data_IF_097557933368
#
_entry.id   IF_097557933368
#
_cell.length_a   1.000
_cell.length_b   1.000
_cell.length_c   1.000
_cell.angle_alpha   90.00
_cell.angle_beta   90.00
_cell.angle_gamma   90.00
#
_symmetry.space_group_name_H-M   'P 1'
#
loop_
_entity.id
_entity.type
_entity.pdbx_description
1 polymer ?
#
# COMPACT_ATOMS: atom_id res chain seq x y z
N UNK A 1 0.80 17.78 -26.77
CA UNK A 1 1.48 17.37 -25.84
C UNK A 1 1.42 15.37 -25.82
N UNK A 2 2.48 14.96 -25.91
CA UNK A 2 1.69 13.35 -26.31
C UNK A 2 1.63 12.87 -24.91
N UNK A 3 0.72 11.98 -24.19
CA UNK A 3 -0.15 11.15 -23.23
C UNK A 3 1.13 10.20 -22.48
N UNK A 4 2.88 10.97 -22.42
CA UNK A 4 3.70 10.17 -21.74
C UNK A 4 3.76 10.98 -20.22
N UNK A 5 3.84 9.92 -19.55
CA UNK A 5 4.10 9.77 -17.97
C UNK A 5 4.77 11.42 -17.89
N UNK A 6 4.73 12.28 -16.45
CA UNK A 6 4.97 13.33 -16.79
C UNK A 6 6.57 12.24 -15.13
N UNK A 7 7.91 13.31 -15.18
CA UNK A 7 9.17 13.09 -14.54
C UNK A 7 8.76 12.39 -13.11
N UNK A 8 7.62 13.46 -12.47
CA UNK A 8 7.31 13.46 -11.54
C UNK A 8 6.62 11.88 -10.95
N UNK A 9 5.32 11.35 -12.31
CA UNK A 9 4.66 10.44 -11.97
C UNK A 9 5.49 8.91 -11.81
N UNK A 10 6.68 8.99 -12.64
CA UNK A 10 7.78 8.27 -12.62
C UNK A 10 8.81 7.94 -11.16
N UNK A 11 8.96 9.01 -10.81
CA UNK A 11 9.66 8.84 -9.46
C UNK A 11 8.89 8.56 -8.74
N UNK A 12 7.90 9.02 -8.34
CA UNK A 12 6.78 9.01 -7.03
C UNK A 12 6.64 6.93 -7.59
N UNK A 13 6.60 6.84 -8.68
CA UNK A 13 6.27 5.52 -9.35
C UNK A 13 7.18 4.76 -8.36
N UNK A 14 8.47 4.57 -8.92
CA UNK A 14 9.58 3.85 -8.42
C UNK A 14 9.76 3.95 -6.88
N UNK A 15 9.37 5.40 -6.50
CA UNK A 15 9.79 5.39 -4.98
C UNK A 15 8.83 4.61 -4.17
N UNK A 16 7.79 4.38 -4.52
CA UNK A 16 6.43 3.48 -3.50
C UNK A 16 7.07 2.05 -3.82
N UNK A 17 7.37 1.76 -5.52
CA UNK A 17 7.81 0.53 -4.96
C UNK A 17 9.23 -0.80 -4.47
N UNK A 18 10.01 0.85 -4.82
CA UNK A 18 11.41 0.46 -3.08
C UNK A 18 10.90 0.50 -2.48
N UNK A 19 9.73 1.09 -1.29
CA UNK A 19 9.85 1.26 -0.28
C UNK A 19 8.75 -0.05 0.71
N UNK A 20 7.86 -0.39 -1.00
CA UNK A 20 7.19 -1.89 -0.80
C UNK A 20 8.23 -2.77 -0.12
N UNK A 21 9.28 -2.87 -0.77
CA UNK A 21 10.33 -4.72 -0.93
C UNK A 21 10.93 -4.26 0.48
N UNK A 22 10.74 -3.60 1.65
CA UNK A 22 10.90 -3.55 3.03
C UNK A 22 10.24 -4.11 3.59
N UNK A 23 8.92 -3.70 3.33
CA UNK A 23 7.84 -3.69 4.05
C UNK A 23 7.27 -5.20 3.82
N UNK A 24 7.43 -6.01 2.89
CA UNK A 24 7.49 -7.82 2.55
C UNK A 24 8.86 -8.52 3.83
N UNK A 25 9.89 -7.99 3.50
CA UNK A 25 11.30 -8.42 3.84
C UNK A 25 10.90 -8.27 5.38
N UNK A 26 10.62 -7.49 6.01
CA UNK A 26 10.69 -7.10 7.46
C UNK A 26 9.39 -7.59 8.27
N UNK A 27 8.45 -7.51 7.48
CA UNK A 27 6.75 -7.31 8.42
C UNK A 27 6.59 -8.81 9.07
N UNK A 28 7.93 -10.15 9.18
CA UNK A 28 7.23 -10.81 10.35
C UNK A 28 7.60 -10.30 11.87
N UNK A 29 8.44 -9.40 11.83
CA UNK A 29 8.73 -8.45 13.11
C UNK A 29 7.43 -7.92 14.03
N UNK A 30 7.10 -7.05 13.15
CA UNK A 30 5.53 -6.59 13.59
C UNK A 30 4.76 -7.54 14.05
N UNK A 31 4.44 -8.68 12.82
CA UNK A 31 3.90 -9.72 13.41
C UNK A 31 3.66 -10.60 14.67
N UNK A 32 5.05 -10.91 14.43
CA UNK A 32 5.46 -11.76 16.26
C UNK A 32 5.39 -10.54 17.49
N UNK A 33 5.74 -9.50 17.41
CA UNK A 33 4.81 -8.60 18.23
C UNK A 33 4.10 -8.48 18.71
N UNK A 34 2.68 -8.12 17.48
CA UNK A 34 1.68 -8.32 17.79
C UNK A 34 0.68 -9.49 18.64
N UNK A 35 1.67 -10.79 17.85
CA UNK A 35 1.23 -12.00 18.22
C UNK A 35 1.38 -11.75 19.65
N UNK A 36 2.45 -11.70 20.20
CA UNK A 36 3.23 -11.65 21.50
C UNK A 36 1.93 -10.50 22.70
N UNK A 37 1.85 -9.32 22.01
CA UNK A 37 0.90 -8.60 22.63
C UNK A 37 -0.01 -9.25 22.88
N UNK A 38 -1.25 -9.44 21.99
CA UNK A 38 -2.34 -10.20 21.91
C UNK A 38 -2.30 -11.33 23.23
N UNK A 39 -1.53 -12.33 23.12
CA UNK A 39 -1.36 -13.37 23.95
C UNK A 39 -0.69 -12.75 25.32
N UNK A 40 -0.54 -11.95 25.49
CA UNK A 40 0.10 -11.36 27.26
C UNK A 40 1.50 -11.43 27.13
N UNK A 41 2.30 -12.05 26.48
CA UNK A 41 3.67 -12.61 26.63
C UNK A 41 4.74 -10.73 26.15
N UNK A 42 5.90 -10.81 26.59
CA UNK A 42 6.61 -9.91 26.49
C UNK A 42 7.19 -9.61 25.18
N UNK A 43 7.00 -8.51 24.88
CA UNK A 43 7.27 -7.80 23.40
C UNK A 43 8.45 -7.57 23.37
N UNK A 44 9.07 -7.97 22.22
CA UNK A 44 10.78 -7.92 21.88
C UNK A 44 10.44 -6.50 20.84
N UNK A 45 11.10 -5.66 21.61
CA UNK A 45 11.57 -4.29 20.51
C UNK A 45 12.89 -5.00 19.24
N UNK A 46 12.02 -3.99 18.58
CA UNK A 46 13.10 -3.86 17.43
C UNK A 46 12.70 -2.71 16.34
N UNK A 47 14.43 -2.42 15.84
CA UNK A 47 14.18 -1.23 14.83
C UNK A 47 13.40 -1.93 13.74
N UNK A 48 13.40 -3.19 12.91
CA UNK A 48 12.60 -3.05 11.78
C UNK A 48 11.04 -2.83 12.30
N UNK A 49 10.51 -3.13 13.49
CA UNK A 49 8.75 -1.94 13.89
C UNK A 49 8.73 -0.79 13.25
N UNK A 50 9.53 -0.25 13.65
CA UNK A 50 9.81 1.25 13.51
C UNK A 50 10.09 1.67 12.49
N UNK A 51 10.83 0.67 11.31
CA UNK A 51 11.19 1.13 9.87
C UNK A 51 9.83 0.08 9.04
N UNK A 52 8.94 -0.88 9.05
CA UNK A 52 8.10 -0.78 9.27
C UNK A 52 6.66 0.27 8.96
N UNK A 53 6.57 0.19 10.11
CA UNK A 53 5.24 1.06 10.38
C UNK A 53 5.73 3.12 9.43
N UNK A 54 7.25 3.59 9.83
CA UNK A 54 7.35 4.89 9.36
C UNK A 54 7.13 4.70 7.98
N UNK A 55 7.67 3.55 7.23
CA UNK A 55 7.71 3.57 5.61
C UNK A 55 6.52 3.26 4.97
N UNK A 56 5.82 2.21 5.89
CA UNK A 56 3.95 2.00 5.41
C UNK A 56 3.10 3.63 5.37
N UNK A 57 3.70 4.48 6.42
CA UNK A 57 2.98 5.71 6.59
C UNK A 57 3.01 6.54 5.25
N UNK A 58 5.20 6.44 4.68
CA UNK A 58 5.36 7.35 3.89
C UNK A 58 4.79 6.59 2.23
N UNK A 59 4.34 5.14 2.46
CA UNK A 59 4.03 5.10 1.68
C UNK A 59 2.26 5.16 1.57
N UNK A 60 1.75 5.47 2.31
CA UNK A 60 0.21 5.95 2.41
C UNK A 60 0.51 7.43 1.54
N UNK A 61 1.17 8.13 2.32
CA UNK A 61 0.94 9.71 1.30
C UNK A 61 1.44 9.77 0.47
N UNK A 62 2.71 9.05 -0.20
CA UNK A 62 2.58 9.01 -1.76
C UNK A 62 1.59 8.47 -2.33
N UNK A 63 0.81 7.12 -1.80
CA UNK A 63 0.19 6.92 -2.70
C UNK A 63 -1.35 7.54 -2.38
N UNK A 64 -1.78 8.42 -1.78
CA UNK A 64 -2.60 9.66 -1.60
C UNK A 64 -2.11 10.69 -2.76
N UNK A 65 -1.38 10.87 -2.88
CA UNK A 65 -0.71 12.33 -3.55
C UNK A 65 -0.76 11.35 -4.99
N UNK A 66 -0.37 10.26 -6.01
CA UNK A 66 -0.64 9.75 -6.46
C UNK A 66 -2.01 9.68 -7.19
N UNK A 67 -3.03 8.94 -6.34
CA UNK A 67 -4.22 9.40 -6.62
C UNK A 67 -4.66 10.58 -6.98
N UNK A 68 -4.06 11.74 -6.00
CA UNK A 68 -4.59 12.75 -6.24
C UNK A 68 -4.01 13.08 -7.63
N UNK A 69 -2.96 12.59 -8.09
CA UNK A 69 -2.44 13.73 -9.57
C UNK A 69 -3.43 12.88 -10.83
N UNK A 70 -3.71 11.49 -10.31
CA UNK A 70 -4.51 10.52 -10.93
C UNK A 70 -5.40 10.93 -11.49
N UNK A 71 -7.13 11.68 -10.20
CA UNK A 71 -8.08 12.07 -10.62
C UNK A 71 -7.72 13.26 -11.40
N UNK A 72 -6.20 14.34 -10.94
CA UNK A 72 -6.34 15.29 -11.67
C UNK A 72 -6.15 15.09 -12.87
N UNK A 73 -5.06 14.63 -13.52
CA UNK A 73 -4.78 13.97 -14.93
C UNK A 73 -5.97 13.06 -15.66
N UNK A 74 -7.15 12.94 -15.49
CA UNK A 74 -8.12 11.85 -15.82
C UNK A 74 -9.17 12.91 -16.91
N UNK A 75 -8.41 13.87 -17.15
CA UNK A 75 -8.76 14.72 -18.56
C UNK A 75 -8.33 14.60 -19.82
N UNK A 76 -6.93 13.77 -19.61
CA UNK A 76 -6.31 13.36 -20.64
C UNK A 76 -5.94 11.82 -21.26
N UNK A 77 -7.46 12.34 -22.05
CA UNK A 77 -7.66 10.97 -22.97
C UNK A 77 -7.24 9.75 -22.76
N UNK A 78 -8.04 8.52 -22.53
CA UNK A 78 -7.84 7.43 -22.79
C UNK A 78 -7.35 7.11 -24.50
N UNK A 79 -6.46 6.26 -25.04
CA UNK A 79 -6.22 5.63 -26.05
C UNK A 79 -7.27 4.57 -26.43
N UNK A 80 -7.96 5.03 -27.88
CA UNK A 80 -9.30 4.58 -27.89
C UNK A 80 -9.39 3.16 -28.44
N UNK A 81 -7.81 3.15 -29.13
CA UNK A 81 -7.04 1.57 -28.84
C UNK A 81 -6.95 0.36 -28.63
N UNK A 82 -7.80 0.42 -27.52
CA UNK A 82 -7.92 -1.12 -26.23
C UNK A 82 -9.89 -1.65 -26.48
N UNK A 83 -9.53 -2.74 -27.14
CA UNK A 83 -10.75 -3.42 -26.70
C UNK A 83 -11.98 -2.75 -25.25
N UNK A 84 -13.16 -3.19 -25.29
CA UNK A 84 -13.84 -2.90 -23.99
C UNK A 84 -13.54 -3.40 -23.07
N UNK A 85 -13.37 -4.86 -23.20
CA UNK A 85 -12.76 -5.75 -22.22
C UNK A 85 -11.66 -5.39 -21.53
N UNK A 86 -10.43 -5.12 -22.08
CA UNK A 86 -9.03 -4.78 -22.17
C UNK A 86 -9.14 -3.57 -21.48
N UNK A 87 -10.34 -2.32 -21.14
CA UNK A 87 -10.44 -1.15 -20.44
C UNK A 87 -10.55 -1.84 -19.49
N UNK A 88 -11.57 -2.42 -18.99
CA UNK A 88 -12.00 -3.00 -17.42
C UNK A 88 -11.28 -3.54 -16.85
N UNK A 89 -10.54 -4.43 -17.43
CA UNK A 89 -9.60 -4.85 -16.67
C UNK A 89 -8.44 -3.95 -16.33
N UNK A 90 -7.89 -3.41 -17.28
CA UNK A 90 -7.20 -2.40 -16.76
C UNK A 90 -7.45 -0.86 -15.84
N UNK A 91 -8.43 -0.69 -15.37
CA UNK A 91 -8.91 0.06 -14.58
C UNK A 91 -9.38 -0.60 -13.68
N UNK A 92 -10.13 -1.85 -13.88
CA UNK A 92 -9.77 -2.78 -12.16
C UNK A 92 -8.94 -2.45 -11.24
N UNK A 93 -7.86 -3.22 -12.10
CA UNK A 93 -6.08 -3.86 -11.79
C UNK A 93 -5.84 -2.15 -11.12
N UNK A 94 -6.28 -0.87 -11.41
CA UNK A 94 -5.37 0.27 -11.08
C UNK A 94 -6.16 0.52 -9.70
N UNK A 95 -7.59 0.66 -9.62
CA UNK A 95 -7.95 0.74 -8.50
C UNK A 95 -7.89 0.25 -7.66
N UNK A 96 -8.04 -1.21 -7.37
CA UNK A 96 -7.23 -2.54 -6.80
C UNK A 96 -6.05 -2.16 -5.99
N UNK A 97 -5.07 -1.85 -6.90
CA UNK A 97 -4.02 -1.36 -6.11
C UNK A 97 -3.78 0.41 -5.42
N UNK A 98 -4.55 1.01 -5.98
CA UNK A 98 -4.54 2.32 -5.26
C UNK A 98 -5.54 1.88 -3.71
N UNK A 99 -6.57 1.31 -3.42
CA UNK A 99 -7.27 0.17 -2.76
C UNK A 99 -6.62 -0.21 -1.72
N UNK A 100 -5.60 -0.93 -2.34
CA UNK A 100 -4.90 -1.47 -1.24
C UNK A 100 -3.83 -0.88 -0.55
N UNK A 101 -2.95 0.02 -1.65
CA UNK A 101 -2.10 0.87 -1.00
C UNK A 101 -2.56 1.72 0.16
N UNK A 102 -3.61 1.74 0.23
CA UNK A 102 -4.37 3.06 1.45
C UNK A 102 -4.92 1.90 2.32
N UNK A 103 -5.63 1.09 2.02
CA UNK A 103 -6.18 -0.10 2.90
C UNK A 103 -4.91 -0.68 4.40
N UNK A 104 -4.30 -1.12 3.57
CA UNK A 104 -3.04 -1.44 4.35
C UNK A 104 -2.62 -0.89 5.27
N UNK A 105 -2.01 0.42 5.27
CA UNK A 105 -1.40 1.23 6.24
C UNK A 105 -2.67 1.76 7.18
N UNK A 106 -3.99 1.98 6.72
CA UNK A 106 -4.56 1.78 7.46
C UNK A 106 -5.01 1.02 8.55
N UNK A 107 -5.48 -0.19 8.12
CA UNK A 107 -5.90 -1.49 8.77
C UNK A 107 -4.64 -1.62 9.92
N UNK A 108 -3.28 -1.57 9.15
CA UNK A 108 -2.13 -1.94 10.50
C UNK A 108 -2.07 -1.31 11.07
N UNK A 109 -1.91 0.36 11.34
CA UNK A 109 -2.33 1.45 12.02
C UNK A 109 -3.21 1.36 13.03
N UNK A 110 -4.65 0.90 12.50
CA UNK A 110 -5.05 0.62 13.77
C UNK A 110 -5.33 -0.65 14.65
N UNK A 111 -4.89 -1.53 13.67
CA UNK A 111 -4.51 -2.68 14.66
C UNK A 111 -2.89 -2.51 15.59
N UNK A 112 -2.48 -1.82 14.99
CA UNK A 112 -0.79 -1.28 15.90
C UNK A 112 -1.52 -0.36 17.02
N UNK A 113 -1.83 0.39 16.97
CA UNK A 113 -2.14 1.75 17.73
C UNK A 113 -3.08 2.21 18.65
N UNK A 114 -4.12 1.10 18.09
CA UNK A 114 -5.34 0.84 18.81
C UNK A 114 -5.47 -0.56 19.64
N UNK A 115 -4.50 -1.25 19.28
CA UNK A 115 -4.13 -2.82 19.61
C UNK A 115 -6.05 -3.26 19.06
N UNK A 116 -6.61 -3.07 18.32
CA UNK A 116 -7.44 -4.08 17.25
C UNK A 116 -7.30 -5.22 16.74
N UNK A 117 -7.28 -6.57 17.14
CA UNK A 117 -6.62 -7.39 16.37
C UNK A 117 -7.58 -7.98 15.35
N UNK A 118 -8.27 -7.31 15.14
CA UNK A 118 -9.14 -7.88 13.99
C UNK A 118 -8.88 -7.26 12.72
N UNK A 119 -8.10 -5.66 13.36
CA UNK A 119 -7.45 -5.02 11.82
C UNK A 119 -5.94 -5.35 11.95
N UNK A 120 -5.22 -6.24 12.27
CA UNK A 120 -4.32 -6.72 12.48
C UNK A 120 -4.39 -7.69 11.43
N UNK A 121 -5.48 -8.54 11.70
CA UNK A 121 -5.74 -9.64 11.19
C UNK A 121 -6.57 -8.81 9.57
N UNK A 122 -7.14 -8.19 9.13
CA UNK A 122 -7.78 -7.27 7.84
C UNK A 122 -6.30 -7.26 7.45
N UNK A 123 -5.33 -6.61 8.04
CA UNK A 123 -4.00 -6.27 7.40
C UNK A 123 -3.26 -6.95 6.52
N UNK A 124 -2.98 -8.01 7.52
CA UNK A 124 -2.86 -9.81 7.22
C UNK A 124 -3.38 -10.00 5.78
N UNK A 125 -4.55 -10.56 5.68
CA UNK A 125 -5.36 -10.60 4.84
C UNK A 125 -4.92 -9.66 3.90
N UNK A 126 -5.12 -8.91 3.53
CA UNK A 126 -5.28 -7.36 2.56
C UNK A 126 -4.05 -8.11 2.11
N UNK A 127 -2.76 -8.00 2.78
CA UNK A 127 -1.30 -8.11 2.40
C UNK A 127 -0.89 -9.73 1.60
N UNK A 128 -1.76 -10.69 1.88
CA UNK A 128 -2.07 -12.12 1.13
C UNK A 128 -2.93 -11.67 -0.32
N UNK A 129 -3.77 -10.74 -0.17
CA UNK A 129 -4.56 -10.06 -1.76
C UNK A 129 -3.39 -9.41 -2.52
N UNK A 130 -2.93 -8.70 -2.38
CA UNK A 130 -1.60 -7.69 -2.75
C UNK A 130 -0.79 -8.13 -3.47
N UNK A 131 -0.56 -9.87 -3.35
CA UNK A 131 0.44 -10.29 -3.55
C UNK A 131 0.05 -11.34 -5.10
N UNK A 132 -1.08 -11.99 -4.85
CA UNK A 132 -2.52 -12.72 -6.28
C UNK A 132 -2.30 -11.71 -7.49
#
# INVERSE_FOLDING_TARGET
MDGKYSKSQIILHWLVVFLIVPQFLFSHKISKALEARFNGYEVLESPLISLHILTGFIIFCLACARLIQRLDNSNHREDYKINYVGRIIKHLNHYTLYFLLLALPITGAIGWFRGIEAFANLHVMLKSIFLM
#
